data_IF_695419421919
#
_entry.id   IF_695419421919
#
_cell.length_a   1.000
_cell.length_b   1.000
_cell.length_c   1.000
_cell.angle_alpha   90.00
_cell.angle_beta   90.00
_cell.angle_gamma   90.00
#
_symmetry.space_group_name_H-M   'P 1'
#
loop_
_entity.id
_entity.type
_entity.pdbx_description
1 polymer ?
#
# COMPACT_ATOMS: atom_id res chain seq x y z
N UNK A 1 -8.94 4.55 19.02
CA UNK A 1 -9.56 5.40 17.52
C UNK A 1 -10.51 5.93 17.42
N UNK A 2 -11.54 5.51 18.36
CA UNK A 2 -13.19 6.02 17.78
C UNK A 2 -13.27 7.32 18.22
N UNK A 3 -12.89 7.72 18.70
CA UNK A 3 -13.37 9.49 19.26
C UNK A 3 -12.35 10.55 17.90
N UNK A 4 -11.89 9.94 17.14
CA UNK A 4 -11.37 10.61 15.75
C UNK A 4 -11.64 10.55 14.41
N UNK A 5 -11.70 8.62 14.46
CA UNK A 5 -12.48 7.79 13.10
C UNK A 5 -13.55 7.39 13.90
N UNK A 6 -13.91 7.51 14.71
CA UNK A 6 -15.88 6.91 14.72
C UNK A 6 -16.71 8.00 13.76
N UNK A 7 -17.41 6.95 12.80
CA UNK A 7 -18.72 8.11 11.97
C UNK A 7 -18.07 9.31 11.41
N UNK A 8 -18.47 10.31 11.10
CA UNK A 8 -18.09 11.37 10.66
C UNK A 8 -17.01 12.05 10.72
N UNK A 9 -16.57 11.80 11.92
CA UNK A 9 -15.15 12.32 12.51
C UNK A 9 -14.02 12.53 12.24
N UNK A 10 -13.59 10.98 11.18
CA UNK A 10 -12.41 10.81 9.86
C UNK A 10 -12.60 11.76 9.12
N UNK A 11 -13.64 12.04 8.31
CA UNK A 11 -13.41 13.11 7.31
C UNK A 11 -13.45 14.33 7.93
N UNK A 12 -13.49 15.08 9.28
CA UNK A 12 -13.39 15.96 9.92
C UNK A 12 -11.90 16.49 10.13
N UNK A 13 -11.46 15.10 10.79
CA UNK A 13 -10.27 14.88 10.66
C UNK A 13 -9.20 14.67 9.52
N UNK A 14 -9.11 14.34 8.70
CA UNK A 14 -8.75 14.74 7.66
C UNK A 14 -9.14 15.94 6.82
N UNK A 15 -10.11 16.17 7.06
CA UNK A 15 -10.62 18.18 6.41
C UNK A 15 -9.67 18.94 7.08
N UNK A 16 -9.06 18.38 8.48
CA UNK A 16 -8.65 19.87 9.47
C UNK A 16 -7.21 19.70 8.96
N UNK A 17 -6.49 18.36 8.89
CA UNK A 17 -5.15 18.23 8.53
C UNK A 17 -4.82 18.58 7.33
N UNK A 18 -5.75 18.52 6.35
CA UNK A 18 -5.94 18.30 4.69
C UNK A 18 -4.92 17.49 4.17
N UNK A 19 -4.72 16.31 4.94
CA UNK A 19 -4.10 14.79 3.96
C UNK A 19 -5.31 14.02 3.43
N UNK A 20 -4.54 12.96 3.00
CA UNK A 20 -5.42 11.95 2.42
C UNK A 20 -5.86 10.71 3.73
N UNK A 21 -6.57 9.89 3.41
CA UNK A 21 -6.71 8.83 3.86
C UNK A 21 -5.48 8.41 4.95
N UNK A 22 -4.94 7.53 4.24
CA UNK A 22 -3.82 7.03 4.82
C UNK A 22 -3.01 7.84 5.79
N UNK A 23 -2.90 9.05 5.27
CA UNK A 23 -2.02 9.71 5.93
C UNK A 23 -2.97 10.12 7.48
N UNK A 24 -4.02 10.41 7.45
CA UNK A 24 -4.72 10.56 7.95
C UNK A 24 -5.20 9.07 9.44
N UNK A 25 -4.97 8.14 9.04
CA UNK A 25 -4.32 6.88 9.75
C UNK A 25 -3.24 7.32 10.55
N UNK A 26 -2.65 7.63 9.62
CA UNK A 26 -1.31 7.46 10.32
C UNK A 26 -0.52 8.36 11.25
N UNK A 27 -1.77 10.03 11.08
CA UNK A 27 -1.73 11.13 11.75
C UNK A 27 -2.87 10.81 13.46
N UNK A 28 -3.74 9.86 13.19
CA UNK A 28 -4.89 9.31 14.16
C UNK A 28 -3.86 8.68 15.36
N UNK A 29 -3.05 7.73 15.02
CA UNK A 29 -2.04 6.51 15.75
C UNK A 29 -0.88 6.96 16.54
N UNK A 30 -0.02 8.23 15.37
CA UNK A 30 1.34 8.44 16.19
C UNK A 30 1.10 10.17 16.82
N UNK A 31 -0.39 10.84 16.08
CA UNK A 31 0.00 12.11 16.40
C UNK A 31 -1.37 11.92 17.72
N UNK A 32 -2.21 11.37 17.79
CA UNK A 32 -3.85 11.64 18.24
C UNK A 32 -3.18 10.94 19.76
N UNK A 33 -2.79 9.68 19.49
CA UNK A 33 -3.13 8.19 20.45
C UNK A 33 -1.61 8.18 20.53
N UNK A 34 -0.65 8.88 20.32
CA UNK A 34 0.70 8.55 20.75
C UNK A 34 1.30 6.98 20.27
N UNK A 35 0.99 6.13 19.81
CA UNK A 35 1.52 4.68 19.36
C UNK A 35 2.72 5.18 18.28
N UNK A 36 3.47 4.10 18.29
CA UNK A 36 4.36 4.41 16.91
C UNK A 36 4.16 2.81 16.35
N UNK A 37 4.03 3.85 14.61
CA UNK A 37 3.83 2.54 13.48
C UNK A 37 4.89 1.59 13.61
N UNK A 38 5.00 0.65 12.83
CA UNK A 38 5.79 -0.43 12.94
C UNK A 38 6.06 -0.92 11.41
N UNK A 39 7.27 -0.24 10.90
CA UNK A 39 7.49 -0.60 9.98
C UNK A 39 7.50 -2.14 9.21
N UNK A 40 6.95 -2.48 8.45
CA UNK A 40 7.28 -3.67 8.45
C UNK A 40 7.46 -4.60 6.54
N UNK A 41 8.91 -4.62 6.14
CA UNK A 41 9.30 -5.03 4.68
C UNK A 41 7.85 -5.94 3.64
N UNK A 42 6.86 -6.38 3.93
CA UNK A 42 6.14 -6.91 3.66
C UNK A 42 5.16 -7.02 3.11
N UNK A 43 5.03 -5.41 2.84
CA UNK A 43 4.08 -4.44 2.24
C UNK A 43 4.34 -3.79 1.17
N UNK A 44 4.15 -4.00 0.00
CA UNK A 44 4.33 -3.76 -1.16
C UNK A 44 3.76 -2.83 -2.02
N UNK A 45 3.80 -1.33 -2.47
CA UNK A 45 2.81 -0.58 -3.05
C UNK A 45 3.42 -0.49 -4.97
N UNK A 46 2.63 -0.51 -5.70
CA UNK A 46 2.81 -0.14 -7.11
C UNK A 46 3.81 1.44 -7.04
N UNK A 47 3.93 1.87 -5.60
CA UNK A 47 4.59 3.07 -5.95
C UNK A 47 6.33 2.89 -5.42
N UNK A 48 6.36 1.41 -5.46
CA UNK A 48 7.68 0.49 -5.52
C UNK A 48 8.47 0.18 -6.62
N UNK A 49 9.61 0.08 -6.20
CA UNK A 49 10.46 -0.93 -7.73
C UNK A 49 10.18 -2.05 -7.25
N UNK A 50 9.04 -2.69 -8.03
CA UNK A 50 8.50 -4.42 -7.59
C UNK A 50 9.26 -5.25 -8.35
N UNK A 51 9.82 -4.59 -9.29
CA UNK A 51 11.30 -6.12 -9.70
C UNK A 51 12.53 -6.11 -8.74
N UNK A 52 12.45 -5.16 -7.78
CA UNK A 52 13.85 -6.21 -6.96
C UNK A 52 13.07 -7.17 -5.85
N UNK A 53 11.78 -7.59 -6.02
CA UNK A 53 11.36 -8.17 -4.94
C UNK A 53 11.92 -9.81 -5.71
N UNK A 54 12.54 -10.59 -5.54
CA UNK A 54 12.72 -11.63 -5.54
C UNK A 54 11.88 -12.92 -5.65
N UNK A 55 11.93 -13.51 -6.59
CA UNK A 55 10.81 -14.75 -6.72
C UNK A 55 10.30 -15.65 -6.10
N UNK A 56 11.68 -15.64 -5.37
CA UNK A 56 11.42 -17.18 -3.67
C UNK A 56 11.17 -16.55 -2.86
N UNK A 57 10.89 -14.86 -2.50
CA UNK A 57 10.27 -14.23 -1.65
C UNK A 57 8.83 -14.01 -1.87
N UNK A 58 8.08 -13.83 -2.82
CA UNK A 58 7.22 -13.32 -3.20
C UNK A 58 5.97 -14.03 -2.55
N UNK A 59 6.02 -15.54 -2.17
CA UNK A 59 4.94 -15.98 -1.16
C UNK A 59 5.59 -16.00 0.24
N UNK A 60 5.86 -15.35 0.44
CA UNK A 60 6.71 -14.76 1.65
C UNK A 60 5.91 -12.93 1.88
N UNK A 61 5.50 -12.45 1.13
CA UNK A 61 5.25 -10.98 1.53
C UNK A 61 3.49 -11.39 1.90
N UNK A 62 2.94 -9.99 2.38
CA UNK A 62 2.07 -9.87 2.38
C UNK A 62 1.50 -9.50 1.72
N UNK A 63 1.56 -8.33 1.15
CA UNK A 63 0.95 -7.51 0.02
C UNK A 63 1.91 -7.41 -0.86
N UNK A 64 0.86 -7.72 -2.41
CA UNK A 64 1.73 -6.85 -3.58
C UNK A 64 0.62 -5.83 -4.47
N UNK A 65 1.31 -5.35 -5.04
CA UNK A 65 0.47 -4.45 -5.76
C UNK A 65 0.61 -4.32 -7.31
N UNK A 66 -0.15 -3.91 -8.35
CA UNK A 66 0.44 -3.40 -9.66
C UNK A 66 -0.52 -2.20 -10.06
N UNK A 67 0.08 -1.35 -10.97
CA UNK A 67 -0.58 -0.55 -10.94
C UNK A 67 0.56 0.97 -12.10
N UNK A 68 -0.11 2.16 -12.63
CA UNK A 68 1.13 2.84 -13.24
C UNK A 68 1.79 3.55 -12.38
N UNK A 69 2.97 4.11 -12.45
CA UNK A 69 3.65 4.72 -12.08
C UNK A 69 4.61 5.72 -12.57
N UNK A 70 4.74 6.51 -12.81
CA UNK A 70 5.59 7.40 -13.32
C UNK A 70 5.54 7.60 -15.42
N UNK A 71 4.20 6.66 -15.48
CA UNK A 71 4.01 6.26 -16.91
C UNK A 71 4.33 5.22 -17.34
N UNK A 72 4.82 4.31 -16.44
CA UNK A 72 5.33 2.84 -16.32
C UNK A 72 4.85 2.03 -15.74
N UNK A 73 3.93 0.72 -16.43
CA UNK A 73 3.38 0.26 -15.36
C UNK A 73 4.04 -1.25 -14.60
N UNK A 74 4.04 -1.08 -13.34
CA UNK A 74 4.81 -1.32 -12.17
C UNK A 74 4.18 -2.82 -11.36
N UNK A 75 4.71 -4.07 -12.38
CA UNK A 75 4.24 -5.26 -11.90
C UNK A 75 5.65 -5.84 -11.37
N UNK A 76 5.45 -7.05 -10.41
CA UNK A 76 5.89 -8.31 -10.22
C UNK A 76 6.39 -9.03 -11.35
N UNK A 77 8.29 -9.58 -11.07
CA UNK A 77 8.37 -9.94 -12.81
C UNK A 77 8.03 -12.11 -11.47
N UNK A 78 7.07 -12.60 -12.36
CA UNK A 78 6.76 -14.22 -12.26
C UNK A 78 6.59 -14.90 -13.62
N UNK A 79 7.83 -16.11 -13.59
CA UNK A 79 7.22 -17.13 -14.77
C UNK A 79 6.28 -17.58 -14.49
N UNK A 80 5.03 -17.34 -14.88
CA UNK A 80 3.76 -17.71 -14.90
C UNK A 80 3.69 -18.03 -16.50
N UNK A 81 2.04 -18.89 -16.81
CA UNK A 81 1.77 -20.05 -17.76
C UNK A 81 1.50 -18.67 -18.57
N UNK A 82 0.97 -17.41 -18.16
CA UNK A 82 0.10 -16.26 -18.72
C UNK A 82 1.32 -15.64 -19.16
N UNK A 83 1.20 -14.67 -20.93
CA UNK A 83 1.64 -13.63 -20.93
C UNK A 83 1.66 -12.27 -20.40
N UNK A 84 2.52 -11.42 -20.22
CA UNK A 84 2.15 -9.81 -19.65
C UNK A 84 0.97 -9.16 -20.14
N UNK A 85 0.65 -9.76 -21.44
CA UNK A 85 -0.85 -9.41 -21.94
C UNK A 85 -1.89 -10.04 -21.94
N UNK A 86 -1.99 -11.25 -21.44
CA UNK A 86 -2.98 -12.28 -20.78
C UNK A 86 -3.11 -11.88 -19.15
N UNK A 87 -2.42 -11.95 -18.47
CA UNK A 87 -2.03 -11.26 -17.00
C UNK A 87 -1.32 -9.91 -16.87
N UNK A 88 -1.45 -8.71 -17.01
CA UNK A 88 -0.80 -7.59 -16.97
C UNK A 88 -0.37 -7.55 -15.61
N UNK A 89 -0.55 -7.90 -14.40
CA UNK A 89 -1.08 -7.83 -13.01
C UNK A 89 -0.26 -8.52 -12.32
N UNK A 90 0.27 -10.26 -12.90
CA UNK A 90 0.80 -10.96 -12.46
C UNK A 90 0.21 -11.70 -11.04
N UNK A 91 -1.13 -11.89 -11.11
CA UNK A 91 -2.11 -12.36 -10.14
C UNK A 91 -2.88 -13.70 -10.18
N UNK A 92 -2.89 -13.90 -12.10
CA UNK A 92 -3.77 -14.81 -12.31
C UNK A 92 -2.41 -16.34 -12.18
#
# INVERSE_FOLDING_TARGET
MAPWAGGSRFEQTSARIRLPDDCTVGFIVEKMLGVSMVHCPLFHSHLENLLLISHRSIQHQVTLSYGMFENKMISIEVKGSFSKEEDPSRFV
#
